data_IF_210304824046
#
_entry.id   IF_210304824046
#
_cell.length_a   1.000
_cell.length_b   1.000
_cell.length_c   1.000
_cell.angle_alpha   90.00
_cell.angle_beta   90.00
_cell.angle_gamma   90.00
#
_symmetry.space_group_name_H-M   'P 1'
#
loop_
_entity.id
_entity.type
_entity.pdbx_description
1 polymer ?
#
# COMPACT_ATOMS: atom_id res chain seq x y z
N UNK A 1 -31.33 -11.82 5.21
CA UNK A 1 -29.75 -11.47 4.42
C UNK A 1 -30.17 -10.48 3.50
N UNK A 2 -29.11 -9.79 3.45
CA UNK A 2 -29.21 -8.47 2.54
C UNK A 2 -28.47 -9.14 1.31
N UNK A 3 -29.12 -9.37 0.64
CA UNK A 3 -29.10 -10.04 -1.10
C UNK A 3 -27.72 -9.20 -1.90
N UNK A 4 -26.29 -9.48 -1.84
CA UNK A 4 -24.79 -9.07 -2.29
C UNK A 4 -25.72 -9.17 -3.83
N UNK A 5 -25.05 -7.97 -4.56
CA UNK A 5 -24.75 -8.00 -6.35
C UNK A 5 -23.58 -8.29 -6.73
N UNK A 6 -22.92 -9.45 -7.34
CA UNK A 6 -21.74 -9.89 -7.94
C UNK A 6 -21.95 -9.73 -8.95
N UNK A 7 -20.83 -8.54 -9.42
CA UNK A 7 -20.97 -8.18 -11.38
C UNK A 7 -20.01 -9.09 -11.96
N UNK A 8 -19.07 -9.89 -11.62
CA UNK A 8 -18.01 -10.62 -12.27
C UNK A 8 -17.77 -9.72 -13.17
N UNK A 9 -17.39 -8.11 -13.24
CA UNK A 9 -16.46 -7.22 -13.89
C UNK A 9 -15.17 -7.02 -13.26
N UNK A 10 -14.32 -7.86 -14.49
CA UNK A 10 -12.49 -8.09 -14.18
C UNK A 10 -12.09 -6.40 -15.15
N UNK A 11 -12.95 -5.71 -16.07
CA UNK A 11 -12.55 -4.69 -16.45
C UNK A 11 -13.32 -3.80 -16.08
N UNK A 12 -13.65 -3.21 -14.78
CA UNK A 12 -15.16 -2.24 -14.66
C UNK A 12 -14.67 -0.88 -15.31
N UNK A 13 -15.77 -0.25 -16.28
CA UNK A 13 -16.19 0.64 -16.60
C UNK A 13 -16.28 1.73 -15.21
N UNK A 14 -15.30 2.91 -16.08
CA UNK A 14 -16.04 4.56 -14.55
C UNK A 14 -17.05 4.16 -14.15
N UNK A 15 -17.82 4.16 -14.76
CA UNK A 15 -19.18 4.02 -14.61
C UNK A 15 -19.80 2.72 -13.20
N UNK A 16 -19.06 1.88 -13.28
CA UNK A 16 -19.26 0.79 -12.64
C UNK A 16 -18.20 0.95 -11.28
N UNK A 17 -17.40 1.33 -11.31
CA UNK A 17 -16.47 1.83 -10.52
C UNK A 17 -17.42 3.26 -9.42
N UNK A 18 -17.97 4.09 -9.90
CA UNK A 18 -18.06 4.92 -9.55
C UNK A 18 -19.37 4.75 -8.90
N UNK A 19 -20.50 3.53 -9.22
CA UNK A 19 -21.90 2.85 -8.98
C UNK A 19 -21.31 1.91 -7.54
N UNK A 20 -20.58 1.07 -7.59
CA UNK A 20 -20.08 0.37 -6.62
C UNK A 20 -19.13 0.82 -5.29
N UNK A 21 -18.81 1.85 -5.77
CA UNK A 21 -17.81 2.95 -4.49
C UNK A 21 -19.13 3.21 -3.13
N UNK A 22 -20.49 3.79 -4.17
CA UNK A 22 -21.77 4.53 -3.29
C UNK A 22 -22.60 3.35 -3.17
N UNK A 23 -22.63 2.10 -3.56
CA UNK A 23 -23.58 1.02 -3.24
C UNK A 23 -22.73 -0.48 -2.33
N UNK A 24 -23.08 -0.40 -1.60
CA UNK A 24 -21.62 -1.62 -0.63
C UNK A 24 -22.48 -2.73 -0.53
N UNK A 25 -23.76 -3.32 -1.07
CA UNK A 25 -24.08 -3.94 -1.79
C UNK A 25 -23.71 -4.67 -3.13
N UNK A 26 -22.83 -4.03 -3.78
CA UNK A 26 -22.23 -4.32 -5.32
C UNK A 26 -20.93 -4.81 -5.05
N UNK A 27 -20.59 -5.85 -5.29
CA UNK A 27 -18.92 -6.57 -5.28
C UNK A 27 -18.32 -6.94 -6.83
N UNK A 28 -17.34 -6.54 -6.91
CA UNK A 28 -16.73 -6.17 -8.30
C UNK A 28 -16.60 -7.71 -9.05
N UNK A 29 -16.20 -8.75 -7.76
CA UNK A 29 -15.73 -10.41 -7.94
C UNK A 29 -16.41 -10.40 -7.17
N UNK A 30 -16.21 -11.96 -7.20
CA UNK A 30 -17.22 -12.86 -5.81
C UNK A 30 -15.41 -13.34 -4.95
N UNK A 31 -14.59 -13.17 -5.58
CA UNK A 31 -13.26 -13.80 -4.88
C UNK A 31 -12.25 -12.81 -5.32
N UNK A 32 -11.23 -11.92 -4.67
CA UNK A 32 -10.02 -11.47 -5.22
C UNK A 32 -10.71 -10.19 -5.46
N UNK A 33 -11.91 -9.62 -4.88
CA UNK A 33 -12.19 -8.37 -5.78
C UNK A 33 -11.09 -6.97 -5.56
N UNK A 34 -10.71 -6.89 -4.31
CA UNK A 34 -9.32 -6.24 -4.90
C UNK A 34 -8.26 -5.95 -6.01
N UNK A 35 -8.15 -7.53 -6.29
CA UNK A 35 -6.99 -7.20 -7.67
C UNK A 35 -7.87 -6.33 -8.63
N UNK A 36 -8.98 -6.72 -8.97
CA UNK A 36 -9.92 -5.87 -10.06
C UNK A 36 -9.21 -4.27 -9.87
N UNK A 37 -8.96 -4.04 -9.26
CA UNK A 37 -8.34 -2.16 -8.83
C UNK A 37 -7.13 -2.23 -8.72
N UNK A 38 -6.16 -2.96 -9.05
CA UNK A 38 -4.80 -3.25 -9.28
C UNK A 38 -4.38 -2.84 -10.33
N UNK A 39 -4.70 -1.70 -10.62
CA UNK A 39 -4.73 -1.14 -12.19
C UNK A 39 -4.56 0.39 -12.16
N UNK A 40 -3.11 0.78 -13.16
CA UNK A 40 -2.70 2.25 -13.15
C UNK A 40 -3.96 2.82 -13.95
N UNK A 41 -4.52 2.76 -14.50
CA UNK A 41 -5.81 3.75 -15.14
C UNK A 41 -6.70 4.23 -14.12
N UNK A 42 -6.80 2.63 -13.13
CA UNK A 42 -8.08 3.52 -12.12
C UNK A 42 -7.27 4.49 -11.44
N UNK A 43 -6.13 4.61 -10.87
CA UNK A 43 -5.79 5.58 -10.27
C UNK A 43 -6.20 6.71 -9.87
N UNK A 44 -6.55 7.39 -10.97
CA UNK A 44 -7.31 8.69 -10.91
C UNK A 44 -8.97 8.59 -10.24
N UNK A 45 -9.24 7.99 -11.00
CA UNK A 45 -10.41 7.42 -10.21
C UNK A 45 -10.62 7.09 -8.80
N UNK A 46 -10.14 5.99 -8.35
CA UNK A 46 -9.94 5.72 -7.21
C UNK A 46 -9.45 6.81 -5.99
N UNK A 47 -8.21 7.60 -6.28
CA UNK A 47 -8.27 8.82 -5.91
C UNK A 47 -9.42 9.36 -5.23
N UNK A 48 -10.17 9.95 -6.29
CA UNK A 48 -11.15 10.66 -6.16
C UNK A 48 -12.01 10.56 -5.38
N UNK A 49 -12.19 9.03 -5.78
CA UNK A 49 -13.51 8.21 -4.59
C UNK A 49 -12.75 8.54 -2.94
N UNK A 50 -11.47 7.91 -2.88
CA UNK A 50 -11.34 7.71 -1.58
C UNK A 50 -11.17 9.50 -0.94
N UNK A 51 -10.77 10.35 -1.99
CA UNK A 51 -11.13 11.76 -1.09
C UNK A 51 -12.10 12.26 -1.16
N UNK A 52 -13.54 11.36 -1.24
CA UNK A 52 -14.93 12.18 -1.33
C UNK A 52 -15.39 11.89 -0.10
N UNK A 53 -15.21 12.96 1.02
CA UNK A 53 -16.32 12.54 2.34
C UNK A 53 -17.31 11.85 2.47
N UNK A 54 -18.48 11.97 1.21
CA UNK A 54 -19.48 11.18 1.35
C UNK A 54 -19.44 9.46 0.55
N UNK A 55 -18.23 9.25 0.22
CA UNK A 55 -17.96 7.63 -0.08
C UNK A 55 -17.38 7.07 0.78
N UNK A 56 -18.69 5.70 0.98
CA UNK A 56 -18.56 4.79 1.98
C UNK A 56 -17.75 4.05 2.20
N UNK A 57 -16.97 3.69 0.97
CA UNK A 57 -15.57 2.40 0.23
C UNK A 57 -14.69 3.44 -0.07
N UNK A 58 -14.23 4.63 0.59
CA UNK A 58 -13.31 5.60 0.67
C UNK A 58 -12.08 5.01 1.94
N UNK A 59 -12.34 4.43 2.73
CA UNK A 59 -11.11 3.68 3.30
C UNK A 59 -10.47 2.73 2.98
N UNK A 60 -12.04 1.48 2.14
CA UNK A 60 -11.66 0.39 1.67
C UNK A 60 -10.37 0.91 0.18
N UNK A 61 -11.10 1.93 -0.30
CA UNK A 61 -10.19 2.03 -1.82
C UNK A 61 -8.47 2.56 -1.17
N UNK A 62 -8.61 3.30 -0.20
CA UNK A 62 -7.32 3.58 0.25
C UNK A 62 -6.41 2.43 0.66
N UNK A 63 -6.79 1.43 1.44
CA UNK A 63 -6.53 0.06 1.65
C UNK A 63 -5.80 -0.96 1.03
N UNK A 64 -7.00 -0.94 -0.08
CA UNK A 64 -6.24 -1.77 -1.75
C UNK A 64 -5.34 -0.59 -2.24
N UNK A 65 -5.46 0.55 -2.31
CA UNK A 65 -4.34 1.00 -3.27
C UNK A 65 -3.12 0.95 -1.87
N UNK A 66 -2.92 1.34 -1.02
CA UNK A 66 -1.56 1.08 -0.60
C UNK A 66 -1.07 -0.34 -0.19
N UNK A 67 -1.68 -1.39 -0.12
CA UNK A 67 -1.35 -2.60 -0.66
C UNK A 67 -0.79 -2.86 -1.89
N UNK A 68 -1.44 -2.18 -3.00
CA UNK A 68 -0.74 -2.74 -4.32
C UNK A 68 0.42 -1.92 -4.35
N UNK A 69 0.38 -0.07 -4.03
CA UNK A 69 1.88 -0.09 -4.35
C UNK A 69 2.53 -0.05 -3.22
N UNK A 70 2.77 -0.70 -2.31
CA UNK A 70 3.33 -0.69 -1.24
C UNK A 70 4.14 -2.37 -2.22
N UNK A 71 3.79 -3.25 -2.85
CA UNK A 71 4.01 -4.37 -3.49
C UNK A 71 5.32 -3.85 -4.64
N UNK A 72 4.59 -2.51 -5.07
CA UNK A 72 5.40 -2.17 -6.23
C UNK A 72 6.68 -1.61 -6.07
N UNK A 73 6.68 -0.35 -4.73
CA UNK A 73 7.76 -0.39 -4.21
C UNK A 73 9.19 -1.53 -3.59
N UNK A 74 8.32 -2.34 -2.90
CA UNK A 74 8.69 -3.61 -2.29
C UNK A 74 9.47 -4.29 -3.68
N UNK A 75 8.85 -4.82 -4.48
CA UNK A 75 9.61 -5.59 -5.26
C UNK A 75 9.55 -5.11 -7.16
N UNK A 76 8.97 -4.38 -7.10
CA UNK A 76 8.91 -3.55 -8.04
C UNK A 76 10.47 -3.55 -9.20
N UNK A 77 9.79 -2.79 -10.37
CA UNK A 77 11.18 -2.26 -11.52
C UNK A 77 11.03 -1.21 -11.24
N UNK A 78 11.77 0.19 -12.14
CA UNK A 78 12.00 1.12 -12.16
C UNK A 78 10.53 1.81 -13.09
N UNK A 79 9.66 1.09 -13.78
CA UNK A 79 8.34 1.16 -14.64
C UNK A 79 7.34 1.28 -13.55
N UNK A 80 7.76 0.09 -12.51
CA UNK A 80 6.46 0.40 -11.21
C UNK A 80 6.54 1.22 -10.08
N UNK A 81 7.72 1.99 -10.04
CA UNK A 81 8.11 3.14 -9.20
C UNK A 81 7.04 4.69 -9.68
N UNK A 82 7.58 4.50 -11.55
CA UNK A 82 6.34 5.32 -11.92
C UNK A 82 4.94 5.28 -11.65
N UNK A 83 4.31 4.18 -11.16
CA UNK A 83 3.42 3.79 -11.01
C UNK A 83 2.65 4.79 -9.63
N UNK A 84 4.00 4.74 -8.58
CA UNK A 84 3.94 5.25 -7.56
C UNK A 84 4.23 6.51 -8.00
N UNK A 85 4.90 6.95 -8.11
CA UNK A 85 5.34 8.27 -8.40
C UNK A 85 3.90 9.35 -9.18
N UNK A 86 3.48 8.48 -10.12
CA UNK A 86 1.89 8.89 -10.40
C UNK A 86 0.90 8.86 -9.56
N UNK A 87 1.04 8.37 -8.71
CA UNK A 87 -0.14 8.30 -7.55
C UNK A 87 -0.26 9.28 -7.01
N UNK A 88 1.18 9.44 -6.33
CA UNK A 88 2.08 10.98 -5.32
C UNK A 88 1.33 11.85 -6.05
N UNK A 89 1.73 12.30 -7.21
CA UNK A 89 1.50 13.28 -7.86
C UNK A 89 0.01 13.64 -8.56
N UNK A 90 -1.20 12.56 -8.21
CA UNK A 90 -2.29 12.86 -8.61
C UNK A 90 -2.91 12.89 -6.76
N UNK A 91 -2.52 12.61 -5.93
CA UNK A 91 -3.10 12.78 -4.62
C UNK A 91 -2.33 14.45 -4.21
N UNK A 92 -1.91 15.07 -5.14
CA UNK A 92 -1.16 16.39 -4.55
C UNK A 92 -2.36 17.73 -3.98
N UNK A 93 -3.55 17.57 -4.52
CA UNK A 93 -4.74 18.06 -4.67
C UNK A 93 -5.46 17.27 -3.47
N UNK A 94 -5.08 16.75 -2.82
CA UNK A 94 -6.30 15.90 -1.69
C UNK A 94 -6.33 17.27 -0.72
N UNK A 95 -7.92 16.93 -0.56
CA UNK A 95 -8.43 17.72 0.72
C UNK A 95 -8.63 17.17 1.71
N UNK A 96 -8.80 15.97 2.03
CA UNK A 96 -9.21 14.98 2.88
C UNK A 96 -7.80 14.38 3.92
N UNK A 97 -7.54 14.51 5.23
CA UNK A 97 -6.82 13.78 5.97
C UNK A 97 -6.04 12.46 5.87
N UNK A 98 -7.17 11.45 5.35
CA UNK A 98 -6.38 10.20 4.79
C UNK A 98 -6.12 9.89 3.80
N UNK A 99 -6.32 10.73 2.79
CA UNK A 99 -5.76 11.04 1.44
C UNK A 99 -4.48 11.58 1.36
N UNK A 100 -4.25 12.52 2.38
CA UNK A 100 -3.10 13.07 2.55
C UNK A 100 -1.90 12.72 3.60
N UNK A 101 -2.52 11.82 4.64
CA UNK A 101 -1.56 10.84 5.18
C UNK A 101 -1.08 10.07 4.07
N UNK A 102 -1.64 8.93 3.74
CA UNK A 102 -1.33 8.19 2.54
C UNK A 102 -0.34 8.52 1.44
N UNK A 103 -0.82 9.77 1.10
CA UNK A 103 0.11 10.29 0.13
C UNK A 103 1.42 10.53 0.71
N UNK A 104 1.38 11.05 1.37
CA UNK A 104 2.58 11.64 2.20
C UNK A 104 3.32 9.79 2.52
N UNK A 105 2.78 8.82 3.03
CA UNK A 105 3.15 7.72 3.28
C UNK A 105 3.87 6.90 2.14
N UNK A 106 3.75 7.33 0.91
CA UNK A 106 4.31 6.59 -0.24
C UNK A 106 5.34 7.65 -0.68
N UNK A 107 5.12 8.94 -0.44
CA UNK A 107 6.36 9.75 -0.86
C UNK A 107 7.54 9.14 0.32
N UNK A 108 7.27 8.56 1.20
CA UNK A 108 8.25 8.16 2.27
C UNK A 108 9.15 6.87 2.09
N UNK A 109 8.17 5.98 1.45
CA UNK A 109 8.48 4.75 0.66
C UNK A 109 9.67 4.85 -0.54
N UNK A 110 8.84 5.90 -1.21
CA UNK A 110 9.85 6.45 -2.62
C UNK A 110 11.20 6.87 -2.02
N UNK A 111 11.16 7.46 -1.02
CA UNK A 111 12.62 8.12 -0.57
C UNK A 111 13.46 6.84 -0.01
N UNK A 112 12.44 6.09 0.67
CA UNK A 112 13.27 4.24 1.57
C UNK A 112 13.85 3.64 0.00
N UNK A 113 12.74 3.85 -1.07
CA UNK A 113 13.57 3.14 -2.49
C UNK A 113 14.60 3.71 -2.93
N UNK A 114 14.93 4.82 -2.94
CA UNK A 114 15.95 5.59 -3.52
C UNK A 114 17.53 5.37 -2.04
N UNK A 115 17.06 4.66 -1.44
CA UNK A 115 18.27 4.81 -0.40
C UNK A 115 17.89 6.30 0.63
N UNK A 116 17.77 6.03 1.91
CA UNK A 116 17.06 7.44 2.67
C UNK A 116 18.21 7.48 3.60
N UNK A 117 19.78 7.30 3.12
CA UNK A 117 20.88 7.66 3.56
C UNK A 117 21.23 6.59 5.34
N UNK A 118 22.34 6.80 5.90
CA UNK A 118 22.12 6.37 7.36
C UNK A 118 20.92 6.23 8.08
N UNK A 119 20.44 5.15 8.60
CA UNK A 119 20.01 4.51 9.48
C UNK A 119 20.24 3.82 10.79
N UNK A 120 19.35 5.00 11.83
CA UNK A 120 19.71 4.09 13.24
C UNK A 120 18.66 2.97 13.61
N UNK A 121 18.56 2.23 14.27
CA UNK A 121 17.91 0.95 14.50
C UNK A 121 16.25 1.20 14.53
N UNK A 122 15.56 2.87 15.30
CA UNK A 122 14.37 3.07 15.36
C UNK A 122 13.83 3.74 13.91
N UNK A 123 15.11 4.44 13.04
CA UNK A 123 15.03 4.93 11.61
C UNK A 123 14.59 3.45 11.11
N UNK A 124 15.46 2.68 10.67
CA UNK A 124 15.04 1.64 10.21
C UNK A 124 13.72 0.95 10.76
N UNK A 125 13.37 0.29 11.73
CA UNK A 125 12.33 -0.35 12.16
C UNK A 125 10.58 0.68 12.00
N UNK A 126 11.06 1.83 12.03
CA UNK A 126 10.13 3.38 11.24
C UNK A 126 10.25 3.00 9.63
N UNK A 127 10.87 2.84 8.91
CA UNK A 127 10.82 2.64 7.89
C UNK A 127 10.18 1.14 7.61
N UNK A 128 10.14 0.57 7.90
CA UNK A 128 10.02 -1.15 7.94
C UNK A 128 8.36 -1.61 8.50
N UNK A 129 8.14 0.06 9.26
CA UNK A 129 6.44 -0.28 9.27
C UNK A 129 6.16 0.21 8.18
N UNK A 130 6.68 1.39 7.35
CA UNK A 130 6.12 2.34 6.07
C UNK A 130 6.16 1.05 5.31
N UNK A 131 7.22 0.29 4.96
CA UNK A 131 7.10 -0.40 4.27
C UNK A 131 6.30 -1.61 3.80
N UNK A 132 5.93 -2.29 5.02
CA UNK A 132 5.63 -3.83 5.56
C UNK A 132 4.51 -3.47 5.99
N UNK A 133 4.01 -2.96 7.07
CA UNK A 133 2.78 -3.00 7.49
C UNK A 133 1.94 -1.80 6.81
N UNK A 134 2.04 -1.03 6.20
CA UNK A 134 1.09 0.42 5.35
C UNK A 134 -0.11 0.32 6.52
N UNK A 135 -1.50 1.09 5.71
CA UNK A 135 -2.53 1.90 6.66
C UNK A 135 -2.64 0.50 7.57
N UNK A 136 -3.61 -0.31 6.57
CA UNK A 136 -4.37 -1.12 7.66
C UNK A 136 -3.94 -2.97 7.90
N UNK A 137 -2.64 -3.12 7.53
CA UNK A 137 -2.62 -4.43 8.00
C UNK A 137 -2.03 -4.52 9.62
N UNK A 138 -2.58 -5.67 10.17
CA UNK A 138 -2.54 -6.31 11.50
C UNK A 138 -0.67 -6.81 11.71
N UNK A 139 -0.09 -6.19 12.38
CA UNK A 139 1.37 -6.95 11.89
C UNK A 139 2.77 -6.68 13.43
N UNK A 140 3.42 -7.33 13.52
CA UNK A 140 4.61 -7.20 14.20
C UNK A 140 5.64 -7.08 13.74
N UNK A 141 6.75 -5.93 13.92
CA UNK A 141 7.89 -5.76 13.13
C UNK A 141 8.93 -6.40 14.39
N UNK A 142 9.97 -7.17 14.14
CA UNK A 142 10.76 -7.67 14.72
C UNK A 142 12.30 -7.12 14.31
N UNK A 143 13.06 -6.96 15.17
CA UNK A 143 14.29 -6.62 14.29
C UNK A 143 15.13 -7.88 14.88
N UNK A 144 15.60 -8.86 13.98
CA UNK A 144 16.08 -10.33 14.17
C UNK A 144 17.42 -10.80 13.89
N UNK A 145 18.28 -9.76 13.20
CA UNK A 145 19.98 -9.99 13.42
C UNK A 145 20.28 -8.32 13.51
N UNK A 146 20.98 -8.16 14.07
CA UNK A 146 21.94 -6.75 14.00
C UNK A 146 23.60 -6.80 14.04
N UNK A 147 23.83 -7.32 12.66
CA UNK A 147 24.97 -6.80 12.23
C UNK A 147 25.85 -6.08 11.91
N UNK A 148 26.90 -5.48 11.95
CA UNK A 148 27.82 -4.30 11.68
C UNK A 148 27.44 -3.58 10.46
N UNK A 149 26.75 -4.04 9.67
CA UNK A 149 26.91 -3.64 8.40
C UNK A 149 25.22 -2.84 7.61
N UNK A 150 23.69 -4.26 8.20
CA UNK A 150 22.99 -4.39 8.26
C UNK A 150 22.01 -3.96 9.04
N UNK A 151 20.73 -3.60 9.10
CA UNK A 151 19.32 -4.46 10.02
C UNK A 151 18.58 -5.09 9.60
N UNK A 152 18.21 -5.75 10.60
CA UNK A 152 17.76 -7.30 9.53
C UNK A 152 16.11 -6.68 10.54
N UNK A 153 15.35 -6.63 9.68
CA UNK A 153 13.60 -6.88 10.45
C UNK A 153 12.68 -7.86 9.50
N UNK A 154 12.37 -8.43 10.38
CA UNK A 154 11.09 -9.64 9.99
C UNK A 154 9.57 -8.74 10.57
N UNK A 155 8.32 -8.79 9.66
CA UNK A 155 7.45 -9.13 9.54
C UNK A 155 6.66 -10.45 10.29
N UNK A 156 6.09 -10.24 10.88
CA UNK A 156 5.20 -11.33 11.49
C UNK A 156 3.56 -10.76 11.33
N UNK A 157 2.83 -11.97 10.78
CA UNK A 157 1.61 -11.73 11.01
C UNK A 157 0.40 -13.16 12.41
N UNK A 158 0.41 -12.67 12.96
CA UNK A 158 -0.24 -13.55 13.94
C UNK A 158 -1.82 -14.12 13.01
N UNK A 159 -2.10 -15.30 13.77
CA UNK A 159 -1.67 -15.85 15.07
C UNK A 159 -0.61 -16.69 14.41
N UNK A 160 -0.38 -17.47 13.69
CA UNK A 160 0.26 -18.56 12.87
C UNK A 160 1.77 -17.99 12.57
N UNK A 161 2.25 -16.75 12.45
CA UNK A 161 3.49 -16.46 12.08
C UNK A 161 4.04 -17.19 11.11
N UNK A 162 3.69 -17.98 10.02
CA UNK A 162 3.97 -18.79 8.86
C UNK A 162 5.01 -17.86 7.69
N UNK A 163 4.20 -17.04 7.60
CA UNK A 163 4.83 -15.76 6.60
C UNK A 163 5.54 -14.43 7.17
N UNK A 164 6.96 -15.19 6.63
CA UNK A 164 7.91 -14.35 7.27
C UNK A 164 8.69 -13.15 5.91
N UNK A 165 7.78 -11.85 6.19
CA UNK A 165 8.09 -11.01 5.20
C UNK A 165 9.66 -10.02 5.94
N UNK A 166 10.56 -9.82 4.88
CA UNK A 166 12.07 -9.44 5.60
C UNK A 166 12.24 -8.67 4.79
N UNK A 167 13.27 -7.33 5.81
CA UNK A 167 13.86 -6.02 5.15
C UNK A 167 15.22 -6.33 5.40
N UNK A 168 16.08 -6.18 4.67
CA UNK A 168 17.63 -5.73 4.98
C UNK A 168 17.53 -4.39 4.86
N UNK A 169 17.95 -3.64 5.69
CA UNK A 169 18.71 -2.14 5.07
C UNK A 169 19.96 -2.12 5.60
N UNK A 170 20.90 -1.49 4.18
CA UNK A 170 22.04 -1.16 4.53
C UNK A 170 22.26 -0.30 5.28
N UNK A 171 23.17 0.04 6.78
CA UNK A 171 22.79 1.10 7.71
C UNK A 171 23.83 2.57 7.51
N UNK A 172 24.34 2.42 6.07
CA UNK A 172 25.28 3.44 5.89
C UNK A 172 24.68 3.89 4.76
N UNK A 173 23.88 3.18 3.67
CA UNK A 173 23.34 4.21 2.48
C UNK A 173 21.63 3.46 2.69
N UNK A 174 20.65 3.14 3.90
CA UNK A 174 19.48 3.02 3.81
C UNK A 174 18.36 2.23 3.01
N UNK A 175 20.02 1.92 1.78
CA UNK A 175 19.04 0.84 0.69
C UNK A 175 18.18 0.13 1.04
N UNK A 176 17.39 -1.00 1.18
CA UNK A 176 16.30 -2.30 1.29
C UNK A 176 16.78 -3.22 0.50
N UNK A 177 16.51 -4.65 1.00
CA UNK A 177 16.23 -5.73 0.14
C UNK A 177 14.74 -6.39 0.59
N UNK A 178 14.33 -6.39 0.20
CA UNK A 178 12.77 -7.48 0.60
C UNK A 178 13.03 -9.05 0.24
N UNK A 179 12.51 -9.77 1.03
CA UNK A 179 12.60 -10.98 0.90
C UNK A 179 11.36 -12.00 1.50
N UNK A 180 10.87 -13.00 1.35
CA UNK A 180 9.87 -13.42 1.83
C UNK A 180 10.42 -15.29 2.10
#
# INVERSE_FOLDING_TARGET
>A
MEDWIVLNDWNPSEQTLRKWAYDERIQLADQDADLVLHEEEYLPLLLELADDPSCPRSSEILGTLDFYLMFLVLRGVEEHIRIVEKAVALARSAKTAPVIEWRQLQERRLRYRAGAGPLSREQAVAAARDLLIGIDRIAELKVVDENPKTWEIELSVPPSHRYRDRLSFDKATGVFRFSR
#
